data_IF_063262052430
#
_entry.id   IF_063262052430
#
_cell.length_a   1.000
_cell.length_b   1.000
_cell.length_c   1.000
_cell.angle_alpha   90.00
_cell.angle_beta   90.00
_cell.angle_gamma   90.00
#
_symmetry.space_group_name_H-M   'P 1'
#
loop_
_entity.id
_entity.type
_entity.pdbx_description
1 polymer ?
#
# COMPACT_ATOMS: atom_id res chain seq x y z
N UNK A 1 10.04 -3.84 -4.97
CA UNK A 1 10.90 -2.60 -5.22
C UNK A 1 11.10 -2.27 -3.68
N UNK A 2 10.40 -1.83 -3.03
CA UNK A 2 10.49 -2.00 -1.52
C UNK A 2 11.99 -1.72 -0.54
N UNK A 3 11.59 -3.39 -0.99
CA UNK A 3 12.32 -4.03 0.24
C UNK A 3 13.84 -4.29 -0.76
N UNK A 4 14.24 -4.57 -2.00
CA UNK A 4 15.39 -3.88 -2.73
C UNK A 4 15.98 -2.46 -2.53
N UNK A 5 14.72 -1.24 -2.56
CA UNK A 5 14.84 0.11 -2.17
C UNK A 5 15.43 0.32 -0.78
N UNK A 6 15.45 -0.85 0.02
CA UNK A 6 16.34 -0.55 1.47
C UNK A 6 17.51 -1.71 1.51
N UNK A 7 17.68 -2.83 0.85
CA UNK A 7 19.03 -2.98 0.40
C UNK A 7 18.83 -4.47 -0.68
N UNK A 8 19.81 -4.55 -1.33
CA UNK A 8 20.18 -5.60 -2.49
C UNK A 8 19.71 -7.16 -1.84
N UNK A 9 19.21 -7.71 -2.16
CA UNK A 9 18.47 -9.24 -1.50
C UNK A 9 18.54 -10.05 -3.10
N UNK A 10 18.64 -11.51 -2.52
CA UNK A 10 18.35 -12.66 -3.02
C UNK A 10 17.05 -13.03 -3.10
N UNK A 11 16.44 -13.48 -4.33
CA UNK A 11 14.64 -13.64 -4.47
C UNK A 11 14.11 -15.03 -3.27
N UNK A 12 14.63 -15.78 -2.98
CA UNK A 12 15.00 -16.53 -1.56
C UNK A 12 14.44 -15.63 -0.09
N UNK A 13 15.13 -14.68 0.26
CA UNK A 13 15.57 -13.82 0.93
C UNK A 13 13.65 -12.67 0.66
N UNK A 14 13.86 -12.04 -0.21
CA UNK A 14 12.77 -11.36 -0.45
C UNK A 14 11.29 -12.46 0.01
N UNK A 15 11.38 -13.55 -0.68
CA UNK A 15 10.03 -14.63 -0.48
C UNK A 15 9.83 -15.00 1.53
N UNK A 16 11.14 -14.90 1.77
CA UNK A 16 11.29 -15.05 3.46
C UNK A 16 10.53 -14.51 4.05
N UNK A 17 11.08 -12.99 3.61
CA UNK A 17 10.63 -11.53 4.40
C UNK A 17 8.90 -11.77 4.03
N UNK A 18 8.26 -12.05 3.15
CA UNK A 18 6.81 -12.60 3.28
C UNK A 18 6.32 -13.35 3.89
N UNK A 19 6.71 -14.73 3.85
CA UNK A 19 6.51 -15.94 5.37
C UNK A 19 6.87 -14.81 6.69
N UNK A 20 7.60 -14.74 7.12
CA UNK A 20 8.16 -14.07 8.02
C UNK A 20 7.01 -13.14 8.94
N UNK A 21 6.36 -11.74 7.35
CA UNK A 21 5.83 -10.86 8.24
C UNK A 21 4.20 -11.36 7.88
N UNK A 22 3.55 -12.59 7.54
CA UNK A 22 2.34 -12.96 7.40
C UNK A 22 2.13 -12.23 6.04
N UNK A 23 2.64 -11.30 5.26
CA UNK A 23 1.89 -11.32 4.14
C UNK A 23 1.23 -12.12 3.20
N UNK A 24 1.46 -13.69 3.59
CA UNK A 24 0.92 -14.69 3.20
C UNK A 24 -1.17 -14.47 3.21
N UNK A 25 -1.57 -14.41 4.90
CA UNK A 25 -2.43 -14.01 5.15
C UNK A 25 -3.45 -13.03 4.34
N UNK A 26 -2.80 -12.34 3.78
CA UNK A 26 -3.53 -11.41 3.10
C UNK A 26 -3.06 -11.33 1.76
N UNK A 27 -1.59 -11.80 0.41
CA UNK A 27 -1.74 -12.07 -0.39
C UNK A 27 -1.15 -13.45 -0.88
N UNK A 28 -1.83 -14.22 -1.30
CA UNK A 28 -1.30 -15.44 -2.11
C UNK A 28 -0.01 -15.70 -2.61
N UNK A 29 1.29 -14.65 -2.36
CA UNK A 29 2.18 -14.67 -3.07
C UNK A 29 3.11 -16.19 -3.51
N UNK A 30 2.81 -16.69 -4.51
CA UNK A 30 3.59 -17.86 -5.00
C UNK A 30 4.83 -17.85 -5.25
N UNK A 31 5.75 -18.43 -4.73
CA UNK A 31 7.43 -18.06 -5.19
C UNK A 31 7.59 -18.36 -6.83
N UNK A 32 6.64 -18.62 -7.33
CA UNK A 32 7.22 -18.28 -9.15
C UNK A 32 6.53 -17.25 -9.72
N UNK A 33 5.46 -16.90 -8.82
CA UNK A 33 5.01 -15.15 -9.32
C UNK A 33 6.07 -13.89 -8.76
N UNK A 34 6.71 -14.36 -7.45
CA UNK A 34 7.99 -13.50 -7.29
C UNK A 34 9.08 -13.46 -8.18
N UNK A 35 9.57 -14.76 -8.75
CA UNK A 35 10.80 -14.91 -9.53
C UNK A 35 9.97 -14.16 -11.46
N UNK A 36 9.10 -14.32 -11.45
CA UNK A 36 8.14 -14.06 -12.73
C UNK A 36 8.12 -12.06 -12.51
N UNK A 37 7.98 -11.47 -11.37
CA UNK A 37 7.91 -10.51 -10.95
C UNK A 37 9.40 -9.63 -11.04
N UNK A 38 10.60 -10.56 -10.60
CA UNK A 38 11.80 -10.22 -10.57
C UNK A 38 12.89 -10.07 -12.09
N UNK A 39 12.21 -10.45 -13.06
CA UNK A 39 12.98 -11.32 -14.19
C UNK A 39 12.18 -9.89 -14.88
N UNK A 40 10.82 -9.59 -14.82
CA UNK A 40 10.25 -8.75 -15.51
C UNK A 40 10.93 -7.43 -14.65
N UNK A 41 11.05 -6.57 -13.73
CA UNK A 41 11.64 -5.53 -13.48
C UNK A 41 12.88 -5.74 -14.32
N UNK A 42 13.71 -6.75 -14.03
CA UNK A 42 15.13 -7.02 -14.62
C UNK A 42 15.28 -6.32 -16.32
N UNK A 43 13.93 -7.34 -16.98
CA UNK A 43 14.18 -6.85 -18.45
C UNK A 43 14.02 -5.64 -18.76
N UNK A 44 12.68 -4.90 -17.41
CA UNK A 44 12.82 -3.32 -17.78
C UNK A 44 14.16 -2.38 -17.06
N UNK A 45 15.03 -2.64 -16.61
CA UNK A 45 16.29 -1.94 -16.41
C UNK A 45 15.83 -1.29 -14.95
N UNK A 46 14.95 -1.78 -14.08
CA UNK A 46 14.44 -1.23 -12.72
C UNK A 46 15.12 -1.97 -11.75
N UNK A 47 15.84 -3.05 -11.71
CA UNK A 47 16.69 -3.69 -11.29
C UNK A 47 17.90 -4.33 -11.57
N UNK A 48 19.54 -4.72 -11.27
CA UNK A 48 20.14 -5.27 -11.70
C UNK A 48 20.05 -6.71 -11.02
N UNK A 49 20.76 -7.82 -11.67
CA UNK A 49 21.05 -9.28 -10.88
C UNK A 49 22.52 -9.49 -11.15
N UNK A 50 23.11 -9.72 -10.27
CA UNK A 50 24.39 -10.29 -9.72
C UNK A 50 24.27 -11.56 -9.62
N UNK A 51 25.18 -12.51 -9.92
CA UNK A 51 25.36 -13.69 -9.51
C UNK A 51 26.70 -13.56 -8.12
N UNK A 52 25.90 -14.12 -7.27
CA UNK A 52 27.52 -13.60 -6.39
C UNK A 52 27.62 -15.28 -5.41
N UNK A 53 28.94 -15.19 -5.25
CA UNK A 53 29.07 -16.65 -4.62
C UNK A 53 29.53 -16.16 -3.05
N UNK A 54 28.51 -16.83 -1.84
CA UNK A 54 29.08 -17.09 -0.51
C UNK A 54 30.15 -18.28 0.07
N UNK A 55 31.19 -18.12 -0.30
CA UNK A 55 31.80 -19.37 0.04
C UNK A 55 31.67 -20.30 -0.43
N UNK A 56 31.46 -21.54 0.19
CA UNK A 56 31.33 -23.28 -0.98
C UNK A 56 29.96 -23.33 -1.09
N UNK A 57 28.72 -22.08 -1.06
CA UNK A 57 27.48 -22.62 -1.20
C UNK A 57 27.01 -22.06 -2.97
N UNK A 58 26.28 -22.56 -3.48
CA UNK A 58 25.63 -22.60 -4.60
C UNK A 58 25.50 -20.80 -4.91
N UNK A 59 26.23 -20.53 -6.21
CA UNK A 59 25.91 -18.89 -6.45
C UNK A 59 24.46 -18.68 -6.78
N UNK A 60 24.27 -17.39 -6.14
CA UNK A 60 22.61 -17.20 -5.94
C UNK A 60 22.66 -15.63 -6.62
N UNK A 61 21.51 -15.67 -7.29
CA UNK A 61 21.35 -14.24 -7.85
C UNK A 61 20.83 -13.23 -6.49
N UNK A 62 21.57 -11.93 -6.72
CA UNK A 62 21.39 -10.88 -5.83
C UNK A 62 20.50 -9.75 -6.66
N UNK A 63 19.62 -9.12 -6.15
CA UNK A 63 18.81 -8.06 -7.28
C UNK A 63 19.20 -6.65 -6.33
N UNK A 64 19.53 -5.92 -7.26
CA UNK A 64 20.17 -4.36 -6.33
C UNK A 64 18.99 -3.34 -6.88
N UNK A 65 18.01 -2.60 -6.71
CA UNK A 65 17.17 -1.35 -7.34
C UNK A 65 18.09 -0.30 -8.77
N UNK A 66 18.08 0.20 -9.50
CA UNK A 66 18.29 0.84 -10.08
C UNK A 66 18.16 2.47 -10.16
N UNK A 67 18.64 3.68 -10.44
CA UNK A 67 18.08 4.52 -10.22
C UNK A 67 16.36 4.85 -10.59
N UNK A 68 16.75 4.41 -12.25
CA UNK A 68 15.21 4.25 -12.59
C UNK A 68 14.36 3.57 -11.92
N UNK A 69 14.29 2.55 -11.26
CA UNK A 69 13.93 1.68 -10.61
C UNK A 69 13.78 2.14 -9.27
N UNK A 70 14.23 3.31 -8.49
CA UNK A 70 13.73 4.16 -7.56
C UNK A 70 12.78 4.90 -7.55
N UNK A 71 12.77 5.95 -9.00
CA UNK A 71 11.79 6.38 -9.59
C UNK A 71 10.29 5.71 -10.17
N UNK A 72 10.19 4.61 -10.61
CA UNK A 72 9.16 4.12 -10.62
C UNK A 72 8.75 3.35 -9.50
N UNK A 73 9.46 3.11 -8.56
CA UNK A 73 9.10 2.85 -7.13
C UNK A 73 8.21 3.57 -6.46
N UNK A 74 8.92 5.12 -6.32
CA UNK A 74 8.19 6.20 -6.32
C UNK A 74 7.08 6.87 -6.24
N UNK A 75 7.06 6.07 -7.94
CA UNK A 75 5.50 6.18 -8.43
C UNK A 75 4.34 5.68 -8.24
N UNK A 76 4.78 4.25 -7.86
CA UNK A 76 4.07 3.08 -7.66
C UNK A 76 3.35 3.41 -6.29
N UNK A 77 4.71 3.96 -5.15
CA UNK A 77 4.07 4.03 -4.06
C UNK A 77 2.77 5.28 -3.54
N UNK A 78 3.42 6.24 -4.13
CA UNK A 78 2.38 7.05 -4.37
C UNK A 78 1.10 6.79 -4.92
N UNK A 79 0.94 6.34 -6.23
CA UNK A 79 -0.38 5.80 -6.39
C UNK A 79 -0.86 4.99 -5.24
N UNK A 80 0.19 4.51 -4.90
CA UNK A 80 -0.95 3.68 -4.09
C UNK A 80 -1.55 4.26 -2.43
N UNK A 81 -0.64 5.25 -2.38
CA UNK A 81 -0.71 6.17 -1.08
C UNK A 81 -2.11 7.38 -1.67
N UNK A 82 -2.35 7.76 -2.45
CA UNK A 82 -2.94 8.72 -2.97
C UNK A 82 -4.31 7.99 -3.68
N UNK A 83 -4.46 6.48 -3.41
CA UNK A 83 -5.69 6.07 -3.65
C UNK A 83 -6.35 6.23 -5.64
N UNK A 84 -5.07 6.29 -6.40
CA UNK A 84 -5.27 6.51 -8.02
C UNK A 84 -5.24 5.30 -8.82
N UNK A 85 -5.27 3.90 -8.50
CA UNK A 85 -4.88 3.18 -9.04
C UNK A 85 -6.34 2.34 -9.73
N UNK A 86 -6.48 2.32 -11.08
CA UNK A 86 -7.67 1.44 -11.34
C UNK A 86 -7.82 0.18 -10.76
N UNK A 87 -7.04 -0.58 -10.21
CA UNK A 87 -6.93 -2.09 -9.69
C UNK A 87 -6.14 -1.79 -7.92
N UNK A 88 -6.97 -1.24 -7.29
CA UNK A 88 -6.51 -0.84 -5.87
C UNK A 88 -7.72 -1.41 -4.86
N UNK A 89 -7.26 -2.69 -3.99
CA UNK A 89 -7.95 -2.76 -2.81
C UNK A 89 -7.85 -1.92 -1.95
N UNK A 90 -8.88 -2.18 -0.59
CA UNK A 90 -8.77 -1.30 0.36
C UNK A 90 -7.39 -1.44 1.01
N UNK A 91 -6.98 -2.28 1.20
CA UNK A 91 -5.99 -2.29 1.66
C UNK A 91 -4.46 -1.86 1.17
N UNK A 92 -4.43 -1.61 -0.03
CA UNK A 92 -3.22 -1.25 -0.80
C UNK A 92 -2.18 0.07 -0.04
N UNK A 93 -3.57 0.87 0.62
CA UNK A 93 -2.81 1.62 1.38
C UNK A 93 -2.16 1.81 2.50
N UNK A 94 -2.54 0.60 3.44
CA UNK A 94 -2.42 0.00 4.47
C UNK A 94 -0.85 -0.45 4.54
N UNK A 95 -0.81 -1.01 3.24
CA UNK A 95 -0.07 -1.91 2.94
C UNK A 95 1.47 -0.90 2.61
N UNK A 96 1.01 0.05 1.41
CA UNK A 96 2.07 1.27 0.78
C UNK A 96 2.61 1.68 2.29
N UNK A 97 1.94 2.39 3.43
CA UNK A 97 2.15 2.47 4.39
C UNK A 97 3.54 2.00 5.08
N UNK A 98 4.19 1.08 4.72
CA UNK A 98 5.51 0.55 5.10
C UNK A 98 6.31 0.67 4.88
N UNK A 99 6.08 1.66 3.71
CA UNK A 99 7.17 1.95 2.52
C UNK A 99 7.73 3.83 2.70
N UNK A 100 6.61 4.50 3.67
CA UNK A 100 6.71 5.99 4.11
C UNK A 100 7.91 6.20 4.34
N UNK A 101 8.48 5.46 5.42
CA UNK A 101 9.27 6.02 6.32
C UNK A 101 10.79 5.94 5.46
N UNK A 102 11.34 7.20 5.49
CA UNK A 102 12.46 7.96 4.55
C UNK A 102 11.98 8.26 3.38
N UNK A 103 11.23 7.62 3.08
CA UNK A 103 10.94 8.08 1.56
C UNK A 103 9.93 9.34 1.23
N UNK A 104 8.84 9.46 2.09
CA UNK A 104 7.32 10.21 1.92
C UNK A 104 8.03 11.53 2.70
N UNK A 105 8.22 12.57 2.48
CA UNK A 105 7.62 13.94 3.76
C UNK A 105 6.73 14.15 4.52
N UNK A 106 7.11 14.61 5.65
CA UNK A 106 5.98 14.57 6.85
C UNK A 106 4.40 15.45 5.88
N UNK A 107 4.64 16.38 5.12
CA UNK A 107 3.68 17.23 4.54
C UNK A 107 2.76 16.49 3.31
N UNK A 108 3.91 16.12 2.89
CA UNK A 108 3.14 14.56 1.97
C UNK A 108 2.28 13.52 2.10
N UNK A 109 2.61 13.03 3.64
CA UNK A 109 2.46 12.22 4.33
C UNK A 109 1.00 12.15 4.75
N UNK A 110 0.44 13.71 5.51
CA UNK A 110 -0.50 14.51 5.73
C UNK A 110 -1.76 14.68 4.48
N UNK A 111 -1.13 15.26 3.63
CA UNK A 111 -1.99 15.39 2.30
C UNK A 111 -2.82 14.40 2.13
N UNK A 112 -1.31 12.58 1.95
CA UNK A 112 -2.36 11.64 1.53
C UNK A 112 -3.81 11.55 2.65
N UNK A 113 -3.26 11.18 3.80
CA UNK A 113 -4.09 11.08 4.56
C UNK A 113 -5.45 11.99 4.48
N UNK A 114 -5.28 13.33 4.33
CA UNK A 114 -6.20 14.27 3.44
C UNK A 114 -7.10 13.76 2.96
N UNK A 115 -6.39 13.64 1.94
CA UNK A 115 -7.19 13.08 0.52
C UNK A 115 -7.61 11.29 0.82
N UNK A 116 -7.61 10.66 1.58
CA UNK A 116 -8.16 9.78 2.12
C UNK A 116 -9.27 10.10 2.65
N UNK A 117 -9.66 10.55 3.59
CA UNK A 117 -10.16 11.25 4.52
C UNK A 117 -11.48 11.58 3.69
N UNK A 118 -11.30 12.49 2.16
CA UNK A 118 -11.64 13.42 1.94
C UNK A 118 -12.69 12.49 1.17
N UNK A 119 -12.19 11.06 0.15
CA UNK A 119 -13.06 9.95 -0.15
C UNK A 119 -13.68 9.46 -0.08
N UNK A 120 -13.63 9.15 1.34
CA UNK A 120 -14.12 8.86 2.55
C UNK A 120 -15.61 9.16 2.49
N UNK A 121 -15.40 10.49 2.65
CA UNK A 121 -16.69 11.07 2.70
C UNK A 121 -17.29 11.42 1.44
N UNK A 122 -16.61 11.77 -0.03
CA UNK A 122 -17.67 12.15 -0.91
C UNK A 122 -17.81 10.68 -1.67
N UNK A 123 -17.51 9.42 -0.88
CA UNK A 123 -18.04 8.10 -1.28
C UNK A 123 -19.85 8.09 -0.16
N UNK A 124 -19.66 8.56 0.57
CA UNK A 124 -20.60 8.29 1.40
C UNK A 124 -21.93 9.28 1.17
N UNK A 125 -21.34 10.23 0.20
CA UNK A 125 -22.33 11.49 -0.36
C UNK A 125 -23.00 10.56 -1.17
N UNK A 126 -21.77 10.14 -2.15
CA UNK A 126 -22.47 9.58 -3.14
C UNK A 126 -23.50 8.29 -3.12
N UNK A 127 -23.18 7.55 -1.97
CA UNK A 127 -23.88 6.37 -1.19
C UNK A 127 -25.32 6.89 -0.94
N UNK A 128 -25.17 7.98 0.09
CA UNK A 128 -26.42 8.57 0.45
C UNK A 128 -27.44 8.68 -0.61
N UNK A 129 -26.96 10.23 -2.00
CA UNK A 129 -27.64 10.18 -2.86
C UNK A 129 -28.14 9.00 -4.11
N UNK A 130 -27.73 8.39 -4.49
CA UNK A 130 -27.75 6.86 -5.22
C UNK A 130 -29.16 6.04 -3.88
N UNK A 131 -28.80 5.67 -2.51
CA UNK A 131 -29.77 5.40 -1.46
C UNK A 131 -31.12 6.01 -2.13
N UNK A 132 -31.26 6.98 -1.49
CA UNK A 132 -32.32 8.47 -2.20
C UNK A 132 -33.42 7.97 -3.33
N UNK A 133 -32.28 8.27 -3.96
CA UNK A 133 -32.65 8.11 -5.65
C UNK A 133 -33.69 6.86 -5.93
N UNK A 134 -32.89 5.88 -5.06
CA UNK A 134 -33.67 4.08 -5.18
C UNK A 134 -34.74 3.95 -4.53
N UNK A 135 -35.14 4.84 -3.45
CA UNK A 135 -35.83 4.82 -2.70
C UNK A 135 -37.08 5.44 -3.35
N UNK A 136 -36.53 6.76 -3.85
CA UNK A 136 -38.23 7.41 -4.05
C UNK A 136 -38.46 7.10 -5.71
N UNK A 137 -37.32 5.82 -6.31
CA UNK A 137 -37.84 5.00 -7.83
C UNK A 137 -38.57 4.25 -7.57
N UNK A 138 -39.08 3.27 -6.50
CA UNK A 138 -39.42 2.19 -5.56
C UNK A 138 -38.36 0.48 -6.22
N UNK A 139 -36.99 1.38 -6.66
CA UNK A 139 -36.11 0.56 -6.90
C UNK A 139 -35.32 -0.32 -5.77
N UNK A 140 -35.64 0.21 -4.41
CA UNK A 140 -35.08 -0.09 -3.10
C UNK A 140 -35.98 -1.66 -2.30
N UNK A 141 -35.24 -3.12 -2.74
CA UNK A 141 -35.69 -4.37 -2.23
C UNK A 141 -35.24 -4.59 -0.86
N UNK A 142 -35.92 -5.22 -0.02
CA UNK A 142 -36.52 -5.74 1.34
C UNK A 142 -35.05 -5.97 1.60
N UNK A 143 -34.01 -5.61 2.34
CA UNK A 143 -32.41 -6.04 2.58
C UNK A 143 -32.95 -7.40 3.73
N UNK A 144 -32.37 -8.95 3.36
CA UNK A 144 -32.48 -9.73 4.14
C UNK A 144 -31.68 -9.23 5.75
N UNK A 145 -31.93 -9.83 6.65
CA UNK A 145 -31.31 -9.35 7.98
C UNK A 145 -29.17 -9.32 7.87
N UNK A 146 -29.11 -10.26 7.12
CA UNK A 146 -27.40 -10.01 7.12
C UNK A 146 -26.53 -9.18 5.83
N UNK A 147 -27.44 -8.18 5.19
CA UNK A 147 -27.09 -7.82 4.17
C UNK A 147 -27.69 -6.30 5.41
N UNK A 148 -28.11 -5.68 5.65
CA UNK A 148 -28.41 -4.99 6.83
C UNK A 148 -27.31 -4.91 7.93
N UNK A 149 -27.01 -6.17 8.36
CA UNK A 149 -25.74 -6.17 9.25
C UNK A 149 -24.48 -5.66 8.83
N UNK A 150 -24.32 -6.19 7.03
CA UNK A 150 -23.16 -6.19 7.11
C UNK A 150 -22.62 -4.13 6.15
N UNK A 151 -23.93 -3.94 6.29
CA UNK A 151 -23.86 -2.64 6.15
C UNK A 151 -23.75 -1.99 7.33
N UNK A 152 -24.23 -2.23 7.99
CA UNK A 152 -23.77 -1.51 9.43
C UNK A 152 -22.24 -1.78 9.78
N UNK A 153 -22.02 -2.88 9.52
CA UNK A 153 -20.58 -3.05 9.98
C UNK A 153 -19.26 -2.24 8.70
N UNK A 154 -19.89 -2.00 7.49
CA UNK A 154 -19.32 -1.21 6.93
C UNK A 154 -18.93 0.07 7.59
N UNK A 155 -20.19 0.65 7.76
CA UNK A 155 -20.27 1.86 8.56
C UNK A 155 -18.97 2.35 9.82
N UNK A 156 -19.39 1.24 10.52
CA UNK A 156 -18.35 0.91 11.56
C UNK A 156 -16.72 0.55 11.50
N UNK A 157 -16.49 0.06 10.25
CA UNK A 157 -15.13 0.17 9.62
C UNK A 157 -14.65 1.20 9.49
N UNK A 158 -15.23 2.31 8.58
CA UNK A 158 -15.15 3.46 8.54
C UNK A 158 -14.93 4.39 9.23
N UNK A 159 -15.86 4.67 10.51
CA UNK A 159 -15.42 5.15 11.52
C UNK A 159 -13.96 5.63 12.09
N UNK A 160 -14.10 3.62 12.15
CA UNK A 160 -12.44 3.51 12.65
C UNK A 160 -11.83 3.70 11.77
N UNK A 161 -11.75 3.58 11.07
CA UNK A 161 -10.72 4.43 10.09
C UNK A 161 -10.55 5.76 10.24
N UNK A 162 -11.44 6.38 9.99
CA UNK A 162 -11.40 8.33 10.12
C UNK A 162 -10.73 8.02 11.62
N UNK A 163 -11.06 7.31 12.81
CA UNK A 163 -10.20 7.84 13.91
C UNK A 163 -8.79 7.40 13.83
N UNK A 164 -8.39 6.31 13.26
CA UNK A 164 -7.27 5.54 13.46
C UNK A 164 -6.10 7.02 12.06
N UNK A 165 -6.86 7.14 11.24
CA UNK A 165 -6.13 8.61 10.36
C UNK A 165 -6.01 9.71 11.02
N UNK A 166 -7.08 10.41 11.89
CA UNK A 166 -6.50 11.16 12.74
C UNK A 166 -5.41 11.17 13.74
N UNK A 167 -5.91 9.61 14.62
CA UNK A 167 -4.72 9.38 15.66
C UNK A 167 -3.20 9.65 14.58
N UNK A 168 -2.82 8.99 13.25
CA UNK A 168 -1.77 9.08 12.56
C UNK A 168 -1.62 10.40 12.41
N UNK A 169 -2.38 11.35 11.89
CA UNK A 169 -2.46 12.88 11.59
C UNK A 169 -1.18 13.26 13.16
N UNK A 170 -2.11 12.83 14.20
CA UNK A 170 -1.51 13.62 15.25
C UNK A 170 -0.07 13.08 15.63
N UNK A 171 0.05 11.47 15.48
CA UNK A 171 1.15 11.43 15.92
C UNK A 171 2.40 11.84 14.82
N UNK A 172 1.88 12.03 13.60
CA UNK A 172 2.92 12.57 12.31
C UNK A 172 3.37 13.85 12.89
N UNK A 173 2.84 14.72 13.44
CA UNK A 173 3.12 16.18 13.67
C UNK A 173 4.31 16.38 15.28
N UNK A 174 3.84 14.95 16.12
CA UNK A 174 5.03 14.87 17.04
C UNK A 174 6.36 15.09 16.74
N UNK A 175 7.63 15.63 17.65
CA UNK A 175 9.08 15.69 17.37
C UNK A 175 9.83 14.61 17.17
N UNK A 176 9.34 13.58 18.04
CA UNK A 176 10.17 12.09 18.14
C UNK A 176 10.11 11.73 16.74
N UNK A 177 8.57 11.64 15.89
CA UNK A 177 8.29 11.10 14.29
C UNK A 177 9.16 11.70 13.51
N UNK A 178 9.19 12.95 13.42
CA UNK A 178 10.47 13.49 12.37
C UNK A 178 11.33 12.69 12.19
N UNK A 179 11.55 11.70 12.44
CA UNK A 179 12.77 10.58 12.31
C UNK A 179 12.03 9.94 10.99
N UNK A 180 11.17 9.41 11.29
CA UNK A 180 10.59 8.37 10.31
C UNK A 180 10.43 8.85 8.57
N UNK A 181 10.26 10.52 9.14
CA UNK A 181 9.74 11.41 7.01
C UNK A 181 11.20 11.22 6.77
N UNK A 182 11.33 11.47 5.33
CA UNK A 182 12.33 11.65 4.49
C UNK A 182 12.16 13.70 5.29
N UNK A 183 13.31 14.16 4.43
CA UNK A 183 13.88 15.57 5.01
C UNK A 183 12.73 16.68 3.90
N UNK A 184 12.03 17.42 3.98
CA UNK A 184 11.33 18.60 3.25
C UNK A 184 12.50 19.12 2.45
N UNK A 185 12.68 19.36 1.05
CA UNK A 185 13.35 20.32 0.59
C UNK A 185 12.68 21.74 0.62
N UNK A 186 13.95 22.56 1.05
CA UNK A 186 13.66 23.95 1.31
C UNK A 186 13.29 24.54 -0.05
#
# INVERSE_FOLDING_TARGET
MGFLDQQPMHGYEIIGYFEKRGIEMWTRVKTPSVYKALQRLEKKEYITGEMKREGNKPPRKVFTITDSGKEYFMEILRSFLWGKGQFQTPLDFWNALRFVQKNITQSEFLRMLGNREMKHEEMEKIMKEKHKHAVECGNMPDFPFYAKIVHKSMRKMKALELEIINEMKAAAMLPENQKDFKEEKE
#
